data_IF_747593655086
#
_entry.id   IF_747593655086
#
_cell.length_a   1.000
_cell.length_b   1.000
_cell.length_c   1.000
_cell.angle_alpha   90.00
_cell.angle_beta   90.00
_cell.angle_gamma   90.00
#
_symmetry.space_group_name_H-M   'P 1'
#
loop_
_entity.id
_entity.type
_entity.pdbx_description
1 polymer ?
#
# COMPACT_ATOMS: atom_id res chain seq x y z
N UNK A 1 -5.52 10.96 -1.84
CA UNK A 1 -5.30 9.44 -3.01
C UNK A 1 -4.94 9.94 -4.23
N UNK A 2 -3.84 9.18 -4.93
CA UNK A 2 -3.72 9.88 -5.88
C UNK A 2 -3.64 8.48 -6.47
N UNK A 3 -3.90 8.74 -7.94
CA UNK A 3 -4.35 7.97 -8.93
C UNK A 3 -3.25 8.11 -10.42
N UNK A 4 -2.44 6.08 -10.31
CA UNK A 4 -1.79 6.39 -11.62
C UNK A 4 -1.75 5.13 -11.87
N UNK A 5 -2.37 5.02 -13.45
CA UNK A 5 -2.59 3.63 -14.62
C UNK A 5 -3.58 2.84 -13.61
N UNK A 6 -4.56 3.83 -12.88
CA UNK A 6 -5.72 2.82 -12.67
C UNK A 6 -5.58 2.42 -11.43
N UNK A 7 -4.45 2.23 -10.30
CA UNK A 7 -4.71 2.50 -8.87
C UNK A 7 -4.67 3.45 -8.46
N UNK A 8 -5.17 3.28 -7.15
CA UNK A 8 -5.47 4.31 -6.03
C UNK A 8 -4.54 3.77 -4.82
N UNK A 9 -4.06 4.29 -4.84
CA UNK A 9 -2.99 5.00 -4.12
C UNK A 9 -3.21 5.89 -2.24
N UNK A 10 -3.44 5.25 -1.42
CA UNK A 10 -3.42 5.99 0.16
C UNK A 10 -1.94 6.42 0.50
N UNK A 11 -2.47 7.60 1.29
CA UNK A 11 -1.32 7.87 2.46
C UNK A 11 -1.62 8.39 3.60
N UNK A 12 -1.50 7.11 4.76
CA UNK A 12 -2.36 7.32 5.95
C UNK A 12 -1.00 7.61 6.57
N UNK A 13 -1.51 8.86 7.75
CA UNK A 13 -1.01 8.88 9.08
C UNK A 13 -1.06 8.33 10.14
N UNK A 14 0.14 7.86 10.81
CA UNK A 14 -0.56 7.52 12.04
C UNK A 14 -1.10 5.83 12.40
N UNK A 15 -0.51 4.90 11.39
CA UNK A 15 -0.92 3.98 11.31
C UNK A 15 -0.36 2.65 12.56
N UNK A 16 -0.34 3.61 13.56
CA UNK A 16 -0.05 2.82 14.72
C UNK A 16 1.43 2.09 14.71
N UNK A 17 1.72 1.11 15.22
CA UNK A 17 2.62 0.17 14.90
C UNK A 17 3.45 -0.30 14.12
N UNK A 18 2.37 -0.25 12.84
CA UNK A 18 3.05 -0.72 11.66
C UNK A 18 3.77 0.06 10.98
N UNK A 19 5.29 -0.64 10.24
CA UNK A 19 6.22 0.25 9.68
C UNK A 19 5.59 0.73 8.49
N UNK A 20 6.13 2.49 8.09
CA UNK A 20 5.89 2.86 7.13
C UNK A 20 5.43 2.18 5.69
N UNK A 21 4.31 2.86 5.00
CA UNK A 21 3.36 1.99 4.06
C UNK A 21 2.26 2.81 3.29
N UNK A 22 2.62 2.42 1.99
CA UNK A 22 1.49 3.54 1.11
C UNK A 22 0.78 1.75 0.62
N UNK A 23 -0.89 2.16 0.97
CA UNK A 23 -1.55 1.26 0.74
C UNK A 23 -2.21 1.66 -0.88
N UNK A 24 -2.73 0.79 -1.47
CA UNK A 24 -3.00 0.89 -3.17
C UNK A 24 -3.71 0.05 -3.25
N UNK A 25 -5.25 -0.15 -4.32
CA UNK A 25 -6.15 -1.00 -4.59
C UNK A 25 -5.77 -0.51 -5.97
N UNK A 26 -6.21 -2.01 -6.90
CA UNK A 26 -6.90 -1.75 -7.86
C UNK A 26 -7.74 -2.83 -8.08
N UNK A 27 -8.90 -2.56 -8.92
CA UNK A 27 -9.77 -3.81 -8.74
C UNK A 27 -10.31 -4.93 -7.14
N UNK A 28 -9.67 -5.92 -7.48
CA UNK A 28 -9.48 -7.10 -6.47
C UNK A 28 -8.51 -7.30 -5.86
N UNK A 29 -7.87 -6.02 -6.13
CA UNK A 29 -6.39 -6.35 -5.25
C UNK A 29 -5.77 -5.31 -4.26
N UNK A 30 -5.40 -5.58 -3.68
CA UNK A 30 -5.04 -4.68 -2.42
C UNK A 30 -3.68 -5.06 -2.46
N UNK A 31 -2.89 -3.63 -1.88
CA UNK A 31 -1.24 -3.74 -2.46
C UNK A 31 -1.07 -2.96 -1.18
N UNK A 32 0.25 -3.40 -0.56
CA UNK A 32 1.35 -2.26 0.57
C UNK A 32 2.39 -2.19 -0.40
N UNK A 33 2.88 -1.22 -0.26
CA UNK A 33 4.19 -0.98 -0.15
C UNK A 33 4.58 -0.49 1.24
N UNK A 34 5.95 -1.49 1.35
CA UNK A 34 6.62 -1.32 2.92
C UNK A 34 7.52 -0.21 2.35
N UNK A 35 7.91 0.84 3.00
CA UNK A 35 9.08 2.30 3.18
C UNK A 35 10.01 1.61 4.07
N UNK A 36 11.30 1.77 3.61
CA UNK A 36 12.28 1.92 4.32
C UNK A 36 12.90 3.70 4.22
N UNK A 37 12.50 3.81 6.12
CA UNK A 37 12.69 5.16 6.57
C UNK A 37 14.25 5.42 6.65
N UNK A 38 15.17 4.42 7.20
CA UNK A 38 16.63 4.38 6.79
C UNK A 38 17.00 4.94 5.92
N UNK A 39 17.30 4.56 4.92
CA UNK A 39 17.53 4.18 3.42
C UNK A 39 16.95 4.97 2.43
N UNK A 40 16.67 6.23 2.91
CA UNK A 40 15.91 7.28 1.67
C UNK A 40 14.67 6.45 1.34
N UNK A 41 13.51 6.49 1.83
CA UNK A 41 12.37 6.04 1.38
C UNK A 41 12.55 4.50 0.17
N UNK A 42 13.22 3.50 0.18
CA UNK A 42 13.03 2.64 -0.60
C UNK A 42 11.92 1.43 -0.69
N UNK A 43 11.59 1.12 -1.55
CA UNK A 43 10.70 -0.10 -1.69
C UNK A 43 11.06 -1.46 -1.04
N UNK A 44 10.93 -1.87 -0.31
CA UNK A 44 11.37 -2.86 0.19
C UNK A 44 10.18 -4.10 0.10
N UNK A 45 9.30 -3.94 -0.14
CA UNK A 45 7.90 -5.63 -0.48
C UNK A 45 6.49 -5.00 -1.02
N UNK A 46 6.28 -5.54 -2.17
CA UNK A 46 4.49 -5.40 -2.24
C UNK A 46 4.51 -6.53 -1.90
N UNK A 47 3.07 -6.43 -0.95
CA UNK A 47 2.09 -7.99 -0.53
C UNK A 47 1.11 -7.26 -1.67
N UNK A 48 0.44 -8.33 -2.06
CA UNK A 48 -0.92 -8.58 -2.97
C UNK A 48 -1.28 -9.43 -1.71
N UNK A 49 -3.01 -8.81 -1.54
CA UNK A 49 -4.16 -10.03 -0.98
C UNK A 49 -5.00 -9.62 -2.00
N UNK A 50 -5.33 -10.12 -2.92
CA UNK A 50 -6.61 -10.64 -3.53
C UNK A 50 -7.86 -10.66 -2.90
N UNK A 51 -8.43 -9.44 -2.86
CA UNK A 51 -9.65 -9.18 -2.21
C UNK A 51 -10.96 -10.47 -2.52
N UNK A 52 -10.81 -10.97 -1.41
CA UNK A 52 -11.98 -12.22 -1.37
C UNK A 52 -13.56 -10.97 -1.28
N UNK A 53 -14.00 -10.56 -2.46
CA UNK A 53 -15.28 -10.24 -2.51
C UNK A 53 -16.24 -11.44 -1.85
N UNK A 54 -16.48 -11.04 -0.76
CA UNK A 54 -17.50 -12.28 0.05
C UNK A 54 -18.90 -11.79 -1.00
N UNK A 55 -19.52 -12.73 -1.35
CA UNK A 55 -20.73 -13.12 -1.23
C UNK A 55 -21.83 -13.10 -0.34
#
# INVERSE_FOLDING_TARGET
ILMILGWRLFFYANERNEPAHIHCSKANCECKYLLDSENYVRLIAIICHKGIKGK
#
